data_IF_426115999208
#
_entry.id   IF_426115999208
#
_cell.length_a   1.000
_cell.length_b   1.000
_cell.length_c   1.000
_cell.angle_alpha   90.00
_cell.angle_beta   90.00
_cell.angle_gamma   90.00
#
_symmetry.space_group_name_H-M   'P 1'
#
loop_
_entity.id
_entity.type
_entity.pdbx_description
1 polymer ?
#
# COMPACT_ATOMS: atom_id res chain seq x y z
N UNK A 1 65.52 -55.74 5.25
CA UNK A 1 65.24 -56.04 4.09
C UNK A 1 63.50 -55.55 3.76
N UNK A 2 63.51 -55.04 2.23
CA UNK A 2 63.64 -53.77 1.95
C UNK A 2 62.42 -53.11 1.14
N UNK A 3 62.19 -51.86 0.57
CA UNK A 3 61.81 -51.56 -1.09
C UNK A 3 59.99 -51.38 -0.85
N UNK A 4 59.34 -50.42 -1.70
CA UNK A 4 58.46 -50.43 -2.17
C UNK A 4 58.54 -51.09 -3.25
N UNK A 5 57.08 -51.73 -3.64
CA UNK A 5 57.27 -51.02 -5.18
C UNK A 5 55.83 -50.53 -5.85
N UNK A 6 56.56 -49.90 -7.03
CA UNK A 6 56.32 -49.38 -7.90
C UNK A 6 55.46 -49.89 -8.96
N UNK A 7 53.80 -49.24 -9.38
CA UNK A 7 53.17 -49.96 -11.20
C UNK A 7 52.59 -51.14 -11.02
N UNK A 8 51.59 -50.96 -11.83
CA UNK A 8 51.38 -50.74 -13.68
C UNK A 8 49.92 -51.01 -13.78
N UNK A 9 49.58 -50.18 -15.05
CA UNK A 9 48.30 -50.20 -15.78
C UNK A 9 47.28 -51.68 -15.68
N UNK A 10 46.24 -51.52 -16.34
CA UNK A 10 45.90 -52.21 -16.94
C UNK A 10 44.20 -51.27 -17.57
N UNK A 11 44.03 -50.90 -18.72
CA UNK A 11 42.97 -50.10 -19.19
C UNK A 11 41.81 -51.25 -19.83
N UNK A 12 40.70 -50.77 -19.40
CA UNK A 12 39.56 -51.61 -20.42
C UNK A 12 38.30 -51.00 -20.50
N UNK A 13 37.80 -50.83 -22.08
CA UNK A 13 37.33 -49.52 -23.03
C UNK A 13 36.56 -49.18 -23.33
N UNK A 14 36.56 -47.86 -23.26
CA UNK A 14 35.25 -46.93 -24.19
C UNK A 14 34.48 -47.75 -24.65
N UNK A 15 33.39 -47.49 -24.89
CA UNK A 15 32.24 -47.96 -25.21
C UNK A 15 30.98 -46.86 -25.67
N UNK A 16 30.96 -46.21 -27.05
CA UNK A 16 30.26 -44.91 -27.41
C UNK A 16 28.40 -45.14 -26.64
N UNK A 17 28.16 -43.67 -26.13
CA UNK A 17 26.93 -43.57 -26.17
C UNK A 17 26.65 -42.32 -26.76
N UNK A 18 25.22 -42.39 -27.52
CA UNK A 18 25.49 -40.98 -28.68
C UNK A 18 25.20 -39.98 -28.09
N UNK A 19 25.86 -38.63 -28.71
CA UNK A 19 25.32 -37.04 -28.07
C UNK A 19 24.01 -36.60 -28.61
N UNK A 20 22.89 -36.18 -27.40
CA UNK A 20 21.78 -35.90 -28.10
C UNK A 20 21.92 -34.23 -28.47
N UNK A 21 20.86 -34.06 -29.34
CA UNK A 21 21.49 -32.59 -29.85
C UNK A 21 20.82 -31.41 -29.23
N UNK A 22 21.69 -30.35 -28.59
CA UNK A 22 21.77 -29.10 -27.92
C UNK A 22 21.04 -27.69 -29.24
N UNK A 23 19.40 -28.07 -28.71
CA UNK A 23 18.47 -27.39 -29.69
C UNK A 23 18.05 -25.78 -28.88
N UNK A 24 19.19 -24.83 -29.59
CA UNK A 24 19.03 -23.29 -29.30
C UNK A 24 17.46 -23.19 -29.60
N UNK A 25 17.15 -22.64 -28.55
CA UNK A 25 15.76 -22.01 -28.46
C UNK A 25 16.05 -20.27 -28.47
N UNK A 26 15.40 -20.11 -29.70
CA UNK A 26 15.57 -18.58 -30.45
C UNK A 26 14.64 -17.53 -29.63
N UNK A 27 15.15 -16.46 -29.35
CA UNK A 27 14.55 -15.17 -28.62
C UNK A 27 13.68 -15.22 -29.84
N UNK A 28 12.35 -15.05 -28.74
CA UNK A 28 11.22 -14.70 -29.14
C UNK A 28 10.49 -13.39 -28.47
N UNK A 29 10.26 -12.50 -29.28
CA UNK A 29 9.60 -10.97 -29.20
C UNK A 29 8.81 -11.14 -28.14
N UNK A 30 8.59 -10.13 -27.21
CA UNK A 30 7.17 -10.02 -25.93
C UNK A 30 6.35 -9.34 -27.01
N UNK A 31 4.98 -10.34 -27.45
CA UNK A 31 4.37 -8.80 -28.31
C UNK A 31 2.88 -8.71 -27.26
N UNK A 32 2.44 -7.73 -26.71
CA UNK A 32 1.16 -7.34 -25.78
C UNK A 32 0.40 -8.15 -25.88
N UNK A 33 -0.44 -8.48 -24.75
CA UNK A 33 -1.21 -9.20 -24.66
C UNK A 33 -2.52 -8.54 -25.18
N UNK A 34 -3.60 -9.10 -26.41
CA UNK A 34 -4.82 -8.50 -27.02
C UNK A 34 -5.76 -8.68 -25.64
N UNK A 35 -6.33 -7.73 -25.15
CA UNK A 35 -7.45 -7.50 -24.58
C UNK A 35 -8.89 -8.30 -25.06
N UNK A 36 -8.76 -9.57 -24.53
CA UNK A 36 -10.65 -10.31 -24.52
C UNK A 36 -11.52 -9.96 -23.87
N UNK A 37 -12.37 -9.25 -24.59
CA UNK A 37 -13.18 -8.70 -24.03
C UNK A 37 -14.56 -9.40 -24.03
N UNK A 38 -15.23 -9.60 -22.47
CA UNK A 38 -16.26 -10.74 -21.79
C UNK A 38 -17.22 -9.10 -22.08
N UNK A 39 -18.93 -9.56 -22.50
CA UNK A 39 -19.92 -9.33 -22.56
C UNK A 39 -20.77 -9.38 -21.68
N UNK A 40 -20.63 -7.97 -20.42
CA UNK A 40 -21.77 -8.19 -19.57
C UNK A 40 -22.00 -7.14 -19.40
N UNK A 41 -23.36 -6.88 -19.74
CA UNK A 41 -24.53 -5.60 -19.44
C UNK A 41 -24.66 -4.73 -18.39
N UNK A 42 -23.70 -3.99 -18.06
CA UNK A 42 -23.76 -3.07 -16.83
C UNK A 42 -22.87 -2.04 -17.75
N UNK A 43 -23.13 -0.61 -18.62
CA UNK A 43 -22.25 -0.18 -19.48
C UNK A 43 -22.13 0.89 -18.66
N UNK A 44 -21.45 1.09 -17.36
CA UNK A 44 -21.01 2.39 -17.30
C UNK A 44 -19.66 2.46 -18.15
N UNK A 45 -19.85 3.48 -19.02
CA UNK A 45 -18.56 3.96 -19.67
C UNK A 45 -17.06 4.94 -18.71
N UNK A 46 -16.52 3.74 -19.20
CA UNK A 46 -14.89 3.52 -18.58
C UNK A 46 -14.43 5.12 -19.17
N UNK A 47 -14.69 6.51 -18.51
CA UNK A 47 -14.20 7.40 -18.55
C UNK A 47 -13.00 7.25 -18.16
N UNK A 48 -11.91 7.67 -19.31
CA UNK A 48 -10.80 7.45 -19.04
C UNK A 48 -10.08 8.44 -17.66
N UNK A 49 -9.55 7.97 -17.11
CA UNK A 49 -9.29 9.24 -15.57
C UNK A 49 -8.41 10.02 -16.72
N UNK A 50 -8.68 11.86 -16.40
CA UNK A 50 -7.18 12.63 -16.71
C UNK A 50 -5.84 12.40 -16.41
N UNK A 51 -5.08 12.15 -17.15
CA UNK A 51 -3.34 12.33 -17.21
C UNK A 51 -2.79 13.68 -16.38
N UNK A 52 -2.61 13.78 -15.20
CA UNK A 52 -2.49 15.00 -14.40
C UNK A 52 -1.58 15.03 -15.09
N UNK A 53 -0.35 16.14 -14.61
CA UNK A 53 1.00 16.76 -15.24
C UNK A 53 2.16 16.16 -14.36
N UNK A 54 1.75 15.56 -12.87
CA UNK A 54 2.16 15.27 -11.94
C UNK A 54 1.74 13.89 -11.35
N UNK A 55 2.36 12.78 -11.13
CA UNK A 55 1.71 11.16 -10.65
C UNK A 55 2.46 10.51 -9.61
N UNK A 56 2.20 9.79 -9.25
CA UNK A 56 2.97 8.88 -7.96
C UNK A 56 3.57 7.45 -8.30
N UNK A 57 4.99 7.15 -8.28
CA UNK A 57 5.38 6.02 -8.16
C UNK A 57 6.04 5.09 -7.09
N UNK A 58 4.82 4.59 -6.57
CA UNK A 58 4.41 3.74 -5.59
C UNK A 58 5.32 2.45 -4.84
N UNK A 59 5.34 2.30 -3.62
CA UNK A 59 5.70 0.95 -3.01
C UNK A 59 5.01 1.07 -2.02
N UNK A 60 4.96 0.03 -1.81
CA UNK A 60 3.71 -1.00 -0.39
C UNK A 60 5.08 -2.11 0.46
N UNK A 61 4.98 -1.95 1.51
CA UNK A 61 5.43 -2.76 2.86
C UNK A 61 4.26 -3.08 3.67
N UNK A 62 4.08 -4.40 4.12
CA UNK A 62 2.82 -4.88 4.89
C UNK A 62 3.96 -5.81 5.09
N UNK A 63 3.31 -5.61 7.15
CA UNK A 63 3.11 -7.24 7.92
C UNK A 63 2.33 -6.94 8.45
N UNK A 64 1.38 -8.31 8.99
CA UNK A 64 0.29 -8.58 9.52
C UNK A 64 0.76 -8.96 10.80
N UNK A 65 0.22 -8.20 12.03
CA UNK A 65 0.16 -9.08 13.42
C UNK A 65 -0.37 -10.51 13.30
N UNK A 66 -1.34 -10.70 12.47
CA UNK A 66 -2.43 -12.23 12.32
C UNK A 66 -2.65 -12.07 11.21
N UNK A 67 -3.12 -13.07 10.79
CA UNK A 67 -3.91 -13.25 9.39
C UNK A 67 -5.18 -12.51 9.06
N UNK A 68 -5.87 -12.29 7.93
CA UNK A 68 -6.54 -11.43 7.89
C UNK A 68 -7.69 -12.27 7.99
N UNK A 69 -9.06 -11.66 8.88
CA UNK A 69 -10.90 -12.52 8.39
C UNK A 69 -10.30 -12.29 7.24
N UNK A 70 -11.10 -13.86 6.54
CA UNK A 70 -11.69 -13.83 5.17
C UNK A 70 -13.22 -12.63 5.54
N UNK A 71 -13.02 -12.24 4.15
CA UNK A 71 -14.31 -11.02 3.97
C UNK A 71 -15.81 -12.12 3.75
N UNK A 72 -17.07 -12.19 4.67
CA UNK A 72 -18.00 -12.44 4.44
C UNK A 72 -18.88 -12.39 3.09
N UNK A 73 -19.75 -13.25 2.58
CA UNK A 73 -20.32 -13.26 1.34
C UNK A 73 -21.10 -11.82 1.27
N UNK A 74 -21.56 -10.85 0.35
CA UNK A 74 -20.96 -11.10 -0.63
C UNK A 74 -19.87 -11.11 -1.65
N UNK A 75 -18.93 -10.15 -0.49
CA UNK A 75 -17.55 -9.52 -0.72
C UNK A 75 -16.50 -11.18 -1.42
N UNK A 76 -16.48 -12.13 -0.23
CA UNK A 76 -15.85 -12.98 -1.37
C UNK A 76 -16.90 -14.35 -2.39
N UNK A 77 -16.03 -14.76 -3.75
CA UNK A 77 -16.44 -14.90 -4.72
C UNK A 77 -16.04 -16.45 -4.50
N UNK A 78 -17.09 -17.34 -4.26
CA UNK A 78 -16.90 -18.56 -3.78
C UNK A 78 -16.42 -19.18 -5.16
N UNK A 79 -15.56 -20.37 -4.98
CA UNK A 79 -15.13 -20.96 -6.05
C UNK A 79 -16.26 -21.55 -6.53
N UNK A 80 -15.93 -21.43 -7.88
CA UNK A 80 -16.84 -22.55 -8.93
C UNK A 80 -16.38 -24.03 -8.46
N UNK A 81 -17.68 -24.68 -7.88
CA UNK A 81 -17.42 -26.46 -7.74
C UNK A 81 -18.27 -26.66 -9.06
N UNK A 82 -17.25 -26.61 -10.22
CA UNK A 82 -17.38 -28.00 -11.02
C UNK A 82 -16.28 -28.74 -11.00
N UNK A 83 -16.47 -29.97 -10.47
CA UNK A 83 -15.06 -31.05 -9.93
C UNK A 83 -15.67 -31.77 -11.17
N UNK A 84 -14.45 -31.53 -12.23
CA UNK A 84 -13.92 -32.39 -13.16
C UNK A 84 -12.97 -31.66 -14.00
N UNK A 85 -11.85 -31.66 -13.46
CA UNK A 85 -10.57 -31.37 -14.40
C UNK A 85 -9.20 -32.14 -14.17
N UNK A 86 -8.46 -33.16 -14.18
CA UNK A 86 -7.53 -33.98 -13.10
C UNK A 86 -6.15 -33.21 -14.09
N UNK A 87 -5.89 -31.98 -14.09
CA UNK A 87 -4.65 -31.76 -14.20
C UNK A 87 -4.36 -30.09 -13.65
N UNK A 88 -3.81 -30.61 -12.50
CA UNK A 88 -3.76 -29.16 -11.25
C UNK A 88 -2.22 -28.35 -11.95
N UNK A 89 -2.82 -27.11 -12.25
CA UNK A 89 -2.09 -25.73 -12.41
C UNK A 89 -1.60 -25.68 -10.99
N UNK A 90 -0.80 -26.04 -10.05
CA UNK A 90 -0.10 -25.89 -8.55
C UNK A 90 0.17 -24.75 -8.71
N UNK A 91 0.57 -23.57 -9.79
CA UNK A 91 1.64 -22.71 -10.27
C UNK A 91 0.91 -21.05 -9.73
N UNK A 92 -0.61 -21.03 -9.35
CA UNK A 92 -1.06 -19.55 -9.22
C UNK A 92 -2.03 -19.61 -8.23
N UNK A 93 -1.83 -19.87 -6.67
CA UNK A 93 -1.97 -19.72 -5.69
C UNK A 93 -2.72 -18.10 -5.09
N UNK A 94 -4.16 -18.05 -5.05
CA UNK A 94 -4.70 -16.71 -4.26
C UNK A 94 -4.34 -15.51 -4.88
N UNK A 95 -5.81 -15.60 -5.92
CA UNK A 95 -6.47 -14.29 -6.18
C UNK A 95 -7.72 -14.46 -5.73
N UNK A 96 -8.67 -14.75 -4.15
CA UNK A 96 -10.06 -14.71 -4.01
C UNK A 96 -10.26 -13.76 -4.17
N UNK A 97 -10.82 -13.10 -5.35
CA UNK A 97 -11.17 -11.63 -5.44
C UNK A 97 -12.06 -11.58 -4.88
N UNK A 98 -12.43 -10.43 -4.16
CA UNK A 98 -13.58 -9.53 -3.70
C UNK A 98 -14.42 -8.50 -4.49
N UNK A 99 -15.58 -8.62 -4.59
CA UNK A 99 -16.51 -7.40 -5.48
C UNK A 99 -17.22 -7.21 -4.67
N UNK A 100 -17.67 -5.81 -4.90
CA UNK A 100 -18.98 -4.97 -4.01
C UNK A 100 -19.66 -4.54 -5.35
N UNK A 101 -21.12 -4.00 -5.39
CA UNK A 101 -21.58 -3.40 -6.66
C UNK A 101 -21.12 -4.03 -7.97
N UNK A 102 -20.81 -5.72 -8.46
CA UNK A 102 -20.28 -5.90 -10.07
C UNK A 102 -18.63 -5.58 -9.66
N UNK A 103 -17.91 -4.82 -9.00
CA UNK A 103 -16.70 -4.23 -9.17
C UNK A 103 -15.55 -4.88 -8.48
N UNK A 104 -14.73 -4.99 -8.52
CA UNK A 104 -13.04 -5.53 -7.64
C UNK A 104 -13.37 -4.76 -6.80
N UNK A 105 -12.84 -5.16 -5.80
CA UNK A 105 -12.74 -4.15 -4.48
C UNK A 105 -11.44 -4.06 -4.53
N UNK A 106 -10.72 -2.93 -4.27
CA UNK A 106 -9.53 -1.97 -4.79
C UNK A 106 -8.55 -1.98 -3.48
N UNK A 107 -7.27 -2.15 -3.63
CA UNK A 107 -6.56 -1.95 -2.43
C UNK A 107 -5.59 -3.49 -2.22
N UNK A 108 -4.88 -3.41 -0.79
CA UNK A 108 -4.66 -4.66 -0.21
C UNK A 108 -4.83 -4.48 1.02
N UNK A 109 -4.94 -5.85 1.39
CA UNK A 109 -5.55 -6.17 3.12
C UNK A 109 -4.28 -6.78 3.70
N UNK A 110 -4.13 -6.05 5.03
CA UNK A 110 -3.16 -6.74 5.86
C UNK A 110 -3.64 -6.41 7.29
N UNK A 111 -3.54 -7.69 7.91
CA UNK A 111 -4.85 -8.31 8.97
C UNK A 111 -5.90 -7.44 8.57
N UNK A 112 -5.98 -6.20 9.50
CA UNK A 112 -7.43 -5.53 9.93
C UNK A 112 -7.27 -4.07 9.06
N UNK A 113 -5.80 -3.79 8.71
CA UNK A 113 -5.15 -2.43 7.57
C UNK A 113 -6.06 -2.93 6.49
N UNK A 114 -6.39 -1.78 5.76
CA UNK A 114 -6.02 -1.74 4.12
C UNK A 114 -5.40 -0.43 3.90
N UNK A 115 -4.51 -0.93 2.47
CA UNK A 115 -3.67 0.34 1.97
C UNK A 115 -4.09 0.37 0.48
N UNK A 116 -4.10 1.67 -0.46
CA UNK A 116 -4.24 1.56 -1.51
C UNK A 116 -3.02 2.42 -2.33
N UNK A 117 -2.95 2.47 -3.56
CA UNK A 117 -1.57 3.10 -4.08
C UNK A 117 -2.44 3.38 -5.85
N UNK A 118 -2.28 4.46 -6.64
CA UNK A 118 -2.08 4.62 -7.54
C UNK A 118 -1.15 5.94 -8.22
N UNK A 119 -1.27 6.16 -9.13
CA UNK A 119 -0.95 7.45 -9.99
C UNK A 119 -1.30 8.70 -8.90
N UNK A 120 -2.45 8.68 -8.17
CA UNK A 120 -2.56 10.41 -8.07
C UNK A 120 -3.69 10.11 -6.17
N UNK A 121 -3.75 8.75 -5.80
CA UNK A 121 -3.92 8.86 -4.45
C UNK A 121 -3.45 7.80 -3.87
N UNK A 122 -2.86 7.74 -2.58
CA UNK A 122 -2.55 6.74 -1.75
C UNK A 122 -2.99 7.12 -0.36
N UNK A 123 -3.76 5.52 0.36
CA UNK A 123 -4.09 5.90 1.52
C UNK A 123 -3.57 4.15 2.36
N UNK A 124 -3.70 4.94 3.92
CA UNK A 124 -3.78 3.29 4.78
C UNK A 124 -4.56 3.65 5.83
N UNK A 125 -5.54 2.96 5.75
CA UNK A 125 -6.46 2.77 6.38
C UNK A 125 -6.46 1.39 7.45
N UNK A 126 -6.09 1.77 8.77
CA UNK A 126 -6.03 0.92 9.86
C UNK A 126 -7.81 0.50 10.62
N UNK A 127 -8.29 -0.60 10.67
CA UNK A 127 -9.08 -1.01 11.09
C UNK A 127 -8.88 -1.82 12.40
N UNK A 128 -9.70 -1.13 13.35
CA UNK A 128 -9.77 -1.55 14.99
C UNK A 128 -9.89 -3.02 14.76
N UNK A 129 -8.91 -3.40 15.76
CA UNK A 129 -8.85 -4.66 15.47
C UNK A 129 -9.78 -5.44 16.97
N UNK A 130 -9.99 -4.79 17.58
CA UNK A 130 -11.09 -5.30 18.76
C UNK A 130 -12.13 -5.46 18.28
N UNK A 131 -12.78 -5.42 16.80
CA UNK A 131 -13.64 -6.17 16.34
C UNK A 131 -14.03 -7.67 16.06
N UNK A 132 -12.01 -7.95 16.09
CA UNK A 132 -12.37 -9.46 15.48
C UNK A 132 -12.91 -10.14 16.87
N UNK A 133 -13.05 -9.88 18.08
CA UNK A 133 -13.38 -10.42 18.96
C UNK A 133 -14.71 -10.75 18.70
N UNK A 134 -15.41 -10.42 18.12
CA UNK A 134 -17.16 -10.13 17.70
C UNK A 134 -17.39 -11.09 16.64
N UNK A 135 -18.75 -11.77 16.69
CA UNK A 135 -18.97 -12.97 15.70
C UNK A 135 -18.86 -12.13 13.92
N UNK A 136 -19.41 -10.62 14.38
CA UNK A 136 -19.72 -9.72 12.93
C UNK A 136 -18.97 -8.97 12.92
N UNK A 137 -17.70 -8.86 13.42
CA UNK A 137 -16.58 -7.92 13.33
C UNK A 137 -15.56 -8.35 12.24
N UNK A 138 -15.80 -7.26 10.92
CA UNK A 138 -15.30 -7.15 9.55
C UNK A 138 -14.26 -5.90 9.40
N UNK A 139 -13.20 -5.80 10.49
CA UNK A 139 -12.35 -4.20 10.65
C UNK A 139 -11.63 -4.72 9.02
N UNK A 140 -10.61 -5.35 8.79
CA UNK A 140 -10.18 -5.39 7.52
C UNK A 140 -11.58 -5.46 6.57
N UNK A 141 -12.28 -5.88 6.19
CA UNK A 141 -13.14 -5.40 5.65
C UNK A 141 -13.76 -3.64 5.33
N UNK A 142 -13.70 -3.38 6.42
CA UNK A 142 -14.19 -1.62 6.64
C UNK A 142 -13.28 -0.64 6.44
N UNK A 143 -11.93 -1.33 6.80
CA UNK A 143 -10.53 -0.63 6.18
C UNK A 143 -10.71 -0.54 4.52
N UNK A 144 -10.85 -1.71 4.06
CA UNK A 144 -10.81 -2.17 2.58
C UNK A 144 -11.70 -1.63 1.58
N UNK A 145 -12.87 -1.05 2.22
CA UNK A 145 -14.22 -0.97 1.76
C UNK A 145 -13.93 0.73 1.34
N UNK A 146 -13.73 1.35 2.49
CA UNK A 146 -13.20 2.56 2.79
C UNK A 146 -12.72 2.74 1.56
N UNK A 147 -11.16 2.50 1.60
CA UNK A 147 -10.20 2.95 0.46
C UNK A 147 -10.71 2.56 -1.16
N UNK A 148 -11.27 1.33 -1.18
CA UNK A 148 -12.03 1.28 -2.22
C UNK A 148 -13.15 2.69 -3.13
N UNK A 149 -14.07 2.78 -1.71
CA UNK A 149 -15.16 3.76 -2.57
C UNK A 149 -14.06 5.12 -2.41
N UNK A 150 -13.44 5.55 -1.62
CA UNK A 150 -12.28 6.72 -1.91
C UNK A 150 -12.06 6.78 -3.05
N UNK A 151 -10.61 5.85 -3.05
CA UNK A 151 -10.45 5.82 -4.78
C UNK A 151 -11.78 5.92 -6.06
N UNK A 152 -12.03 5.42 -5.91
CA UNK A 152 -13.56 5.24 -6.74
C UNK A 152 -14.41 6.67 -6.72
N UNK A 153 -14.71 7.16 -5.50
CA UNK A 153 -14.90 8.89 -5.44
C UNK A 153 -14.16 10.11 -5.79
N UNK A 154 -13.02 9.86 -5.97
CA UNK A 154 -11.57 10.57 -6.21
C UNK A 154 -11.69 10.50 -7.86
N UNK A 155 -11.51 9.22 -8.16
CA UNK A 155 -11.46 9.26 -9.86
C UNK A 155 -12.80 9.96 -10.37
N UNK A 156 -13.87 9.44 -9.86
CA UNK A 156 -15.12 10.23 -10.23
C UNK A 156 -15.41 11.72 -10.22
N UNK A 157 -14.47 11.93 -9.24
CA UNK A 157 -14.13 13.64 -8.72
C UNK A 157 -13.39 14.10 -10.40
N UNK A 158 -12.42 13.56 -10.61
CA UNK A 158 -11.19 13.49 -11.20
C UNK A 158 -11.85 14.06 -12.66
N UNK A 159 -12.90 12.72 -13.14
CA UNK A 159 -13.63 13.35 -14.39
C UNK A 159 -14.42 14.33 -14.77
N UNK A 160 -14.97 14.75 -13.41
CA UNK A 160 -16.32 15.86 -13.55
C UNK A 160 -15.31 16.83 -13.19
N UNK A 161 -14.46 16.98 -12.48
CA UNK A 161 -13.57 18.28 -12.12
C UNK A 161 -13.16 19.23 -13.72
N UNK A 162 -13.65 20.82 -13.23
CA UNK A 162 -13.13 21.68 -14.67
C UNK A 162 -11.80 21.54 -13.87
N UNK A 163 -10.47 21.90 -14.74
CA UNK A 163 -9.32 22.58 -14.72
C UNK A 163 -9.04 23.15 -13.93
N UNK A 164 -9.94 24.22 -13.34
CA UNK A 164 -9.85 25.41 -12.57
C UNK A 164 -9.99 24.70 -10.92
N UNK A 165 -11.15 24.26 -11.07
CA UNK A 165 -11.36 23.55 -9.53
C UNK A 165 -10.70 22.70 -8.69
N UNK A 166 -10.56 23.37 -7.40
CA UNK A 166 -9.76 22.17 -6.40
C UNK A 166 -10.58 21.04 -6.09
N UNK A 167 -9.99 20.00 -5.79
CA UNK A 167 -11.13 18.86 -4.67
C UNK A 167 -10.91 19.43 -4.27
N UNK A 168 -12.61 18.21 -3.54
CA UNK A 168 -12.47 18.25 -2.35
C UNK A 168 -12.86 16.71 -1.45
N UNK A 169 -11.77 16.44 -1.01
CA UNK A 169 -11.43 14.98 -0.56
C UNK A 169 -12.36 14.91 0.49
N UNK A 170 -12.31 15.97 1.64
CA UNK A 170 -13.60 15.57 2.67
C UNK A 170 -14.94 15.25 2.04
N UNK A 171 -15.95 15.74 1.05
CA UNK A 171 -16.77 15.02 0.16
C UNK A 171 -16.20 13.99 -0.40
N UNK A 172 -15.45 13.25 -0.92
CA UNK A 172 -14.56 12.25 -1.34
C UNK A 172 -15.20 11.28 -0.51
N UNK A 173 -14.74 11.41 0.69
CA UNK A 173 -14.40 10.62 1.82
C UNK A 173 -15.63 10.19 2.32
N UNK A 174 -16.38 11.58 2.93
CA UNK A 174 -17.81 11.34 2.92
C UNK A 174 -18.57 10.02 1.95
N UNK A 175 -18.75 9.97 0.53
CA UNK A 175 -19.45 9.47 -0.38
C UNK A 175 -18.42 8.11 -0.22
N UNK A 176 -17.54 8.09 0.19
CA UNK A 176 -16.79 6.62 0.49
C UNK A 176 -17.59 6.10 1.90
N UNK A 177 -17.75 6.88 3.00
CA UNK A 177 -18.25 6.05 4.03
C UNK A 177 -19.60 6.21 4.17
N UNK A 178 -20.62 6.81 3.19
CA UNK A 178 -21.72 6.25 3.28
C UNK A 178 -22.33 5.11 2.13
N UNK A 179 -21.15 4.93 1.01
CA UNK A 179 -21.48 3.54 0.54
C UNK A 179 -20.69 2.73 1.12
N UNK A 180 -19.37 2.78 2.35
CA UNK A 180 -19.27 1.46 2.76
C UNK A 180 -20.35 1.19 4.15
N UNK A 181 -21.35 1.98 4.41
CA UNK A 181 -22.02 1.83 5.76
C UNK A 181 -23.63 0.97 4.37
N UNK A 182 -23.66 1.42 3.21
CA UNK A 182 -24.87 0.89 2.85
C UNK A 182 -24.04 -0.65 2.15
N UNK A 183 -22.63 -1.16 1.67
CA UNK A 183 -22.35 -2.37 1.45
C UNK A 183 -22.44 -3.29 2.77
N UNK A 184 -22.19 -2.50 3.87
CA UNK A 184 -22.12 -3.65 5.27
C UNK A 184 -23.66 -3.63 5.95
N UNK A 185 -24.43 -3.15 6.13
CA UNK A 185 -25.50 -2.55 6.80
C UNK A 185 -26.12 -3.69 6.19
N UNK A 186 -26.31 -4.14 4.77
CA UNK A 186 -27.26 -5.40 4.35
C UNK A 186 -26.66 -6.63 4.52
N UNK A 187 -25.56 -6.52 5.29
CA UNK A 187 -24.96 -7.81 5.23
C UNK A 187 -24.34 -7.95 6.87
N UNK A 188 -25.09 -7.21 7.71
CA UNK A 188 -24.83 -7.54 9.43
C UNK A 188 -23.13 -7.54 9.37
N UNK A 189 -22.40 -6.27 8.60
CA UNK A 189 -21.19 -6.72 8.74
C UNK A 189 -20.40 -5.00 9.56
N UNK A 190 -20.24 -5.51 11.07
CA UNK A 190 -19.62 -4.65 11.94
C UNK A 190 -18.64 -4.27 11.57
N UNK A 191 -17.88 -3.04 11.53
CA UNK A 191 -16.47 -2.75 11.98
C UNK A 191 -16.48 -1.18 11.80
N UNK A 192 -15.21 -0.52 12.38
CA UNK A 192 -14.79 0.73 11.96
C UNK A 192 -13.18 0.67 11.69
N UNK A 193 -12.82 1.53 10.88
CA UNK A 193 -11.63 1.78 10.56
C UNK A 193 -11.27 3.39 10.71
N UNK A 194 -9.46 4.00 11.13
CA UNK A 194 -9.20 5.20 10.60
C UNK A 194 -9.39 5.28 9.50
N UNK A 195 -8.92 6.49 8.72
CA UNK A 195 -8.75 6.71 7.20
C UNK A 195 -7.65 8.08 7.22
N UNK A 196 -6.85 7.33 5.85
CA UNK A 196 -5.87 8.78 6.13
C UNK A 196 -5.38 8.35 4.53
N UNK A 197 -5.41 9.65 4.12
CA UNK A 197 -5.40 9.61 2.53
C UNK A 197 -4.45 11.25 1.77
N UNK A 198 -3.89 10.72 1.25
CA UNK A 198 -3.23 11.51 0.08
C UNK A 198 -3.35 11.48 -1.26
N UNK A 199 -4.06 12.76 -1.71
CA UNK A 199 -4.61 12.96 -3.52
C UNK A 199 -3.61 13.81 -4.01
N UNK A 200 -3.30 13.24 -5.07
CA UNK A 200 -2.21 14.05 -5.57
C UNK A 200 -2.71 15.16 -6.85
N UNK A 201 -2.72 16.61 -6.94
CA UNK A 201 -3.46 17.36 -7.87
C UNK A 201 -2.19 18.37 -8.10
N UNK A 202 -2.32 19.21 -8.86
CA UNK A 202 -1.69 20.23 -9.77
C UNK A 202 -2.26 21.57 -9.57
N UNK A 203 -1.34 22.90 -9.44
CA UNK A 203 -1.82 23.89 -9.85
C UNK A 203 -1.20 25.16 -10.41
N UNK A 204 -2.08 25.17 -11.66
CA UNK A 204 -1.53 26.57 -13.05
C UNK A 204 -1.40 27.53 -12.36
N UNK A 205 0.13 28.11 -12.72
CA UNK A 205 0.76 29.67 -12.36
C UNK A 205 -0.40 30.20 -13.08
N UNK A 206 -0.57 31.51 -12.30
CA UNK A 206 -1.83 32.87 -12.80
C UNK A 206 -0.66 33.29 -13.76
N UNK A 207 0.92 33.45 -13.68
CA UNK A 207 1.58 34.25 -14.57
C UNK A 207 1.67 33.68 -15.77
N UNK A 208 2.24 32.13 -15.56
CA UNK A 208 2.42 31.46 -16.74
C UNK A 208 1.62 30.12 -16.92
N UNK A 209 -0.32 30.06 -17.89
CA UNK A 209 -0.84 28.89 -17.61
C UNK A 209 0.02 27.33 -18.14
N UNK A 210 1.00 27.71 -18.64
CA UNK A 210 1.77 26.45 -18.90
C UNK A 210 2.82 25.38 -18.34
N UNK A 211 2.67 26.86 -17.08
CA UNK A 211 3.70 26.31 -15.65
C UNK A 211 2.83 25.23 -14.62
N UNK A 212 2.80 24.32 -14.42
CA UNK A 212 1.93 23.19 -13.24
C UNK A 212 3.05 23.23 -12.20
N UNK A 213 2.56 23.48 -10.61
CA UNK A 213 3.11 22.88 -9.62
C UNK A 213 2.34 21.69 -8.65
N UNK A 214 2.92 20.80 -8.25
CA UNK A 214 1.98 19.70 -7.62
C UNK A 214 1.62 20.25 -6.30
N UNK A 215 0.60 20.03 -6.02
CA UNK A 215 -0.20 20.03 -4.97
C UNK A 215 -0.73 18.15 -4.07
N UNK A 216 -0.57 18.26 -3.03
CA UNK A 216 -1.17 17.15 -1.97
C UNK A 216 -2.34 17.73 -1.19
N UNK A 217 -3.26 17.15 -1.40
CA UNK A 217 -4.68 17.52 -0.25
C UNK A 217 -4.42 15.86 0.69
N UNK A 218 -4.08 16.17 2.04
CA UNK A 218 -4.16 15.15 2.47
C UNK A 218 -5.33 15.37 3.61
N UNK A 219 -5.48 13.89 3.90
CA UNK A 219 -7.44 13.55 4.55
C UNK A 219 -7.19 12.78 5.68
N UNK A 220 -7.35 13.21 6.83
CA UNK A 220 -7.07 12.42 8.10
C UNK A 220 -8.26 12.52 9.08
N UNK A 221 -8.97 11.00 9.30
CA UNK A 221 -9.35 10.76 10.19
C UNK A 221 -8.99 9.40 11.30
N UNK A 222 -8.67 9.69 12.37
CA UNK A 222 -7.70 9.10 13.31
C UNK A 222 -6.40 9.34 13.17
N UNK A 223 -5.55 8.18 14.28
CA UNK A 223 -4.03 8.27 14.55
C UNK A 223 -2.98 7.82 13.10
N UNK A 224 -3.16 7.04 11.99
CA UNK A 224 -2.48 6.91 10.61
C UNK A 224 -1.84 8.49 10.37
N UNK A 225 -0.70 8.36 9.75
CA UNK A 225 -0.10 9.25 9.71
C UNK A 225 0.53 9.23 7.87
N UNK A 226 0.27 10.50 7.35
CA UNK A 226 0.50 10.88 6.23
C UNK A 226 1.80 12.42 6.71
N UNK A 227 2.95 11.50 6.10
CA UNK A 227 4.53 12.65 6.04
C UNK A 227 5.05 12.49 4.82
N UNK A 228 5.11 14.13 4.55
CA UNK A 228 5.96 14.13 3.47
C UNK A 228 7.52 14.78 3.85
N UNK A 229 8.32 14.09 3.24
CA UNK A 229 9.90 14.13 2.93
C UNK A 229 10.64 15.12 2.12
N UNK A 230 11.22 15.84 1.51
CA UNK A 230 12.25 16.73 0.91
C UNK A 230 13.26 15.40 1.08
N UNK A 231 13.64 14.97 0.00
CA UNK A 231 15.12 14.32 0.10
C UNK A 231 16.51 15.19 0.19
N UNK A 232 16.14 16.08 -1.19
CA UNK A 232 17.11 17.43 -1.15
C UNK A 232 17.42 17.83 -0.59
N UNK A 233 17.05 18.19 0.79
CA UNK A 233 17.04 18.84 1.92
C UNK A 233 17.24 18.20 3.30
N UNK A 234 16.75 16.88 3.21
CA UNK A 234 16.44 15.82 4.57
C UNK A 234 15.51 16.69 5.37
N UNK A 235 14.48 17.22 4.74
CA UNK A 235 13.56 18.19 5.89
C UNK A 235 12.37 17.30 5.55
N UNK A 236 11.76 16.99 6.77
CA UNK A 236 10.26 16.67 6.70
C UNK A 236 9.92 18.36 6.60
N UNK A 237 8.64 17.72 5.28
CA UNK A 237 8.07 19.34 4.91
C UNK A 237 6.32 19.21 6.19
N UNK A 238 6.11 18.20 6.07
CA UNK A 238 4.51 17.91 6.46
C UNK A 238 4.23 16.57 7.39
N UNK A 239 3.65 16.40 8.79
CA UNK A 239 3.03 15.59 8.71
C UNK A 239 1.81 15.81 9.51
N UNK A 240 0.47 14.77 9.01
CA UNK A 240 -0.63 15.27 10.09
C UNK A 240 -0.52 14.83 11.13
N UNK A 241 -1.50 15.67 11.80
CA UNK A 241 -2.16 15.26 13.37
C UNK A 241 -3.11 14.36 13.80
N UNK A 242 -2.36 13.75 14.65
CA UNK A 242 -3.34 12.44 14.97
C UNK A 242 -4.38 12.78 16.06
N UNK A 243 -5.42 12.12 15.47
CA UNK A 243 -6.84 12.15 16.39
C UNK A 243 -7.37 11.59 17.17
N UNK A 244 -7.48 11.52 18.33
CA UNK A 244 -8.16 10.92 19.43
C UNK A 244 -9.35 11.08 20.38
N UNK A 245 -10.18 10.57 20.64
CA UNK A 245 -11.01 10.82 21.76
C UNK A 245 -10.18 10.61 23.04
N UNK A 246 -9.26 9.70 23.61
CA UNK A 246 -8.74 9.63 24.78
C UNK A 246 -7.24 8.51 23.74
N UNK A 247 -6.34 8.67 24.68
CA UNK A 247 -5.03 7.85 24.28
C UNK A 247 -5.37 6.18 24.04
N UNK A 248 -4.90 5.47 23.05
CA UNK A 248 -5.06 4.36 22.28
C UNK A 248 -6.70 4.41 21.85
N UNK A 249 -7.28 5.49 21.62
CA UNK A 249 -8.44 5.32 20.93
C UNK A 249 -8.52 6.65 20.08
N UNK A 250 -8.25 6.01 18.54
CA UNK A 250 -8.39 7.00 17.54
C UNK A 250 -9.66 7.21 17.75
N UNK A 251 -9.85 8.82 16.53
CA UNK A 251 -11.52 9.07 16.00
C UNK A 251 -11.25 7.59 14.68
N UNK A 252 -12.58 7.30 14.07
CA UNK A 252 -12.47 5.94 13.49
C UNK A 252 -13.98 5.98 12.47
N UNK A 253 -13.97 5.61 11.65
CA UNK A 253 -15.05 6.14 10.68
C UNK A 253 -15.82 4.55 10.88
N UNK A 254 -17.23 4.49 11.51
CA UNK A 254 -18.04 2.97 11.03
C UNK A 254 -18.98 2.92 11.65
N UNK A 255 -19.36 1.37 12.46
CA UNK A 255 -20.36 0.77 13.20
C UNK A 255 -20.31 1.60 14.56
N UNK A 256 -21.85 2.50 14.88
CA UNK A 256 -21.81 2.93 16.40
C UNK A 256 -20.71 3.77 16.38
N UNK A 257 -19.71 4.81 15.70
CA UNK A 257 -18.95 5.31 16.01
C UNK A 257 -19.64 6.47 15.84
N UNK A 258 -19.70 7.95 16.90
CA UNK A 258 -19.92 9.10 16.67
C UNK A 258 -19.08 9.54 15.35
N UNK A 259 -17.96 9.42 14.91
CA UNK A 259 -17.26 10.37 13.92
C UNK A 259 -17.26 10.04 12.70
N UNK A 260 -17.66 11.08 12.07
CA UNK A 260 -17.74 11.00 9.81
C UNK A 260 -17.28 12.03 9.54
N UNK A 261 -16.67 11.77 8.44
CA UNK A 261 -15.96 12.21 7.66
C UNK A 261 -15.92 14.14 7.36
N UNK A 262 -17.43 14.55 7.49
CA UNK A 262 -17.64 15.76 6.93
C UNK A 262 -17.14 16.39 8.59
N UNK A 263 -17.77 15.83 9.72
CA UNK A 263 -17.52 16.38 11.13
C UNK A 263 -16.02 16.20 11.98
N UNK A 264 -15.41 15.52 11.28
CA UNK A 264 -14.25 15.07 12.21
C UNK A 264 -13.07 15.27 10.77
N UNK A 265 -12.98 14.92 9.63
CA UNK A 265 -11.68 14.74 9.30
C UNK A 265 -10.78 16.36 8.82
N UNK A 266 -9.86 16.11 8.92
CA UNK A 266 -8.42 17.24 9.11
C UNK A 266 -8.32 17.18 7.69
N UNK A 267 -8.44 18.42 6.26
CA UNK A 267 -7.96 18.63 5.25
C UNK A 267 -6.94 19.40 5.37
N UNK A 268 -5.52 19.13 4.85
CA UNK A 268 -4.64 19.94 5.02
C UNK A 268 -3.88 19.89 3.22
N UNK A 269 -3.78 20.94 2.72
CA UNK A 269 -2.92 21.52 1.71
C UNK A 269 -1.51 22.24 1.64
N UNK A 270 -0.77 20.57 1.00
CA UNK A 270 0.53 21.00 0.52
C UNK A 270 1.51 21.17 -0.50
N UNK A 271 2.20 22.25 -0.36
CA UNK A 271 2.65 22.56 -1.89
C UNK A 271 3.91 21.50 -2.02
N UNK A 272 4.03 20.45 -3.26
CA UNK A 272 5.15 19.57 -3.36
C UNK A 272 5.79 19.95 -4.31
N UNK A 273 7.13 19.29 -4.64
CA UNK A 273 8.22 19.71 -5.46
C UNK A 273 8.55 18.25 -6.16
N UNK A 274 9.07 18.03 -7.26
CA UNK A 274 8.96 16.84 -7.88
C UNK A 274 10.61 16.29 -7.44
N UNK A 275 9.70 14.98 -6.52
CA UNK A 275 10.91 14.55 -6.01
C UNK A 275 10.77 14.21 -4.92
N UNK A 276 9.56 15.21 -4.06
CA UNK A 276 9.34 14.48 -2.99
C UNK A 276 8.62 13.24 -2.55
N UNK A 277 9.07 13.13 -1.16
CA UNK A 277 8.29 11.88 -0.58
C UNK A 277 7.31 11.94 -0.27
N UNK A 278 6.00 11.36 -0.39
CA UNK A 278 4.89 10.95 0.29
C UNK A 278 4.77 9.75 0.70
N UNK A 279 4.81 9.49 2.47
CA UNK A 279 4.26 8.13 2.83
C UNK A 279 2.52 8.57 4.09
N UNK A 280 2.33 7.51 3.35
CA UNK A 280 0.78 6.88 4.30
C UNK A 280 1.05 5.78 4.91
N UNK A 281 1.23 5.84 6.37
CA UNK A 281 1.37 4.99 7.34
C UNK A 281 0.09 4.56 8.51
N UNK A 282 -0.06 3.25 8.62
CA UNK A 282 -0.45 2.96 9.91
C UNK A 282 -0.09 3.51 11.31
N UNK A 283 -0.71 3.65 12.63
CA UNK A 283 -0.16 3.58 13.88
C UNK A 283 0.78 2.67 14.18
N UNK A 284 0.70 1.41 13.48
CA UNK A 284 2.21 0.32 13.72
C UNK A 284 3.34 0.48 13.22
N UNK A 285 3.27 1.58 12.43
CA UNK A 285 4.91 1.93 11.88
C UNK A 285 4.92 3.09 12.83
N UNK A 286 3.97 4.40 13.57
CA UNK A 286 4.79 5.34 13.99
C UNK A 286 4.46 5.56 15.99
N UNK A 287 3.67 4.06 16.27
CA UNK A 287 3.98 3.61 17.64
C UNK A 287 5.32 3.06 18.00
N UNK A 288 5.87 2.48 16.79
CA UNK A 288 7.40 1.57 16.83
C UNK A 288 8.81 2.60 16.22
N UNK A 289 8.34 3.67 15.74
CA UNK A 289 9.39 4.87 15.18
C UNK A 289 8.97 6.17 15.26
N UNK A 290 10.37 6.55 15.71
CA UNK A 290 10.36 8.10 15.70
C UNK A 290 10.48 8.58 14.45
N UNK A 291 10.04 9.76 14.00
CA UNK A 291 9.61 10.47 13.17
C UNK A 291 11.34 10.62 12.27
N UNK A 292 12.49 11.26 13.74
CA UNK A 292 14.07 11.00 12.28
C UNK A 292 14.59 9.63 12.41
N UNK A 293 14.01 8.68 12.96
CA UNK A 293 14.15 7.11 12.13
C UNK A 293 13.18 6.99 11.38
N UNK A 294 12.24 7.02 11.20
CA UNK A 294 11.43 7.22 9.43
C UNK A 294 12.06 7.31 8.32
N UNK A 295 13.22 9.21 8.42
CA UNK A 295 13.27 9.51 7.79
C UNK A 295 14.77 9.01 7.30
N UNK A 296 15.66 8.62 8.51
CA UNK A 296 16.58 8.13 8.17
C UNK A 296 16.87 6.70 7.49
N UNK A 297 15.53 6.32 7.54
CA UNK A 297 15.55 4.92 6.82
C UNK A 297 15.13 4.81 5.71
N UNK A 298 14.08 5.91 5.55
CA UNK A 298 13.79 5.99 3.98
C UNK A 298 15.07 6.67 2.70
N UNK A 299 15.80 7.62 3.64
CA UNK A 299 16.81 8.21 2.90
C UNK A 299 18.13 7.25 2.89
N UNK A 300 18.17 6.59 3.67
CA UNK A 300 19.10 5.34 3.56
C UNK A 300 18.90 4.37 2.29
N UNK A 301 17.48 3.97 2.00
CA UNK A 301 17.10 2.92 1.02
C UNK A 301 16.88 3.60 -0.09
N UNK A 302 16.58 4.74 -0.45
CA UNK A 302 16.85 5.59 -1.72
C UNK A 302 18.42 5.68 -1.98
N UNK A 303 19.20 5.64 -1.18
CA UNK A 303 20.24 6.09 -1.55
C UNK A 303 21.47 5.01 -1.98
N UNK A 304 20.62 3.75 -1.31
CA UNK A 304 21.29 2.25 -1.77
C UNK A 304 20.59 2.09 -2.71
N UNK A 305 19.49 2.18 -3.52
CA UNK A 305 18.65 2.03 -4.14
C UNK A 305 19.07 2.80 -5.61
N UNK A 306 20.04 3.81 -5.62
CA UNK A 306 20.35 4.72 -6.02
C UNK A 306 22.08 4.32 -6.82
N UNK A 307 22.38 3.94 -5.97
CA UNK A 307 23.64 2.55 -5.95
C UNK A 307 23.71 1.94 -6.37
N UNK A 308 22.89 1.13 -6.70
CA UNK A 308 22.34 0.02 -7.48
C UNK A 308 23.03 -1.20 -6.97
N UNK A 309 23.49 -1.44 -5.64
CA UNK A 309 24.10 -2.80 -5.16
C UNK A 309 23.14 -3.39 -4.53
N UNK A 310 21.76 -2.99 -4.83
CA UNK A 310 20.58 -3.66 -4.14
C UNK A 310 19.82 -5.14 -5.04
N UNK A 311 19.72 -5.99 -4.90
CA UNK A 311 19.48 -7.39 -6.07
C UNK A 311 18.76 -7.61 -7.16
N UNK A 312 17.45 -6.06 -6.43
CA UNK A 312 16.29 -6.24 -7.68
C UNK A 312 16.40 -4.96 -8.25
N UNK A 313 17.88 -4.50 -8.47
CA UNK A 313 17.81 -3.39 -8.95
C UNK A 313 18.00 -3.44 -10.43
N UNK A 314 16.70 -3.23 -10.82
CA UNK A 314 16.53 -2.87 -12.34
C UNK A 314 17.64 -1.86 -13.35
N UNK A 315 17.74 -2.34 -14.46
CA UNK A 315 18.52 -1.38 -15.69
C UNK A 315 17.23 -0.29 -15.70
N UNK A 316 17.14 1.05 -15.29
CA UNK A 316 16.34 2.49 -15.30
C UNK A 316 17.15 3.47 -14.84
N UNK A 317 16.37 4.58 -14.50
CA UNK A 317 16.52 6.03 -13.95
C UNK A 317 16.20 5.43 -12.52
N UNK A 318 17.16 5.30 -11.53
CA UNK A 318 17.04 5.11 -9.91
C UNK A 318 17.08 6.40 -9.22
N UNK A 319 17.06 7.59 -10.32
CA UNK A 319 17.30 9.12 -9.16
C UNK A 319 15.90 9.17 -8.03
N UNK A 320 16.24 9.23 -7.24
CA UNK A 320 14.80 9.74 -6.05
C UNK A 320 14.09 8.27 -5.82
N UNK A 321 14.78 7.46 -5.88
CA UNK A 321 14.13 5.79 -5.90
C UNK A 321 13.10 5.74 -6.88
N UNK A 322 13.18 6.15 -8.14
CA UNK A 322 12.42 5.71 -9.21
C UNK A 322 12.47 3.95 -9.56
N UNK A 323 11.55 3.56 -10.57
CA UNK A 323 11.97 2.12 -10.74
C UNK A 323 11.91 0.73 -10.13
N UNK A 324 11.33 1.27 -8.72
CA UNK A 324 11.06 0.59 -7.66
C UNK A 324 11.91 0.50 -5.85
N UNK A 325 12.49 2.05 -6.22
CA UNK A 325 12.75 2.42 -5.35
C UNK A 325 11.99 2.44 -4.15
N UNK A 326 10.94 3.17 -4.23
CA UNK A 326 9.99 3.26 -3.07
C UNK A 326 8.91 1.76 -2.39
N UNK A 327 8.90 0.92 -3.38
CA UNK A 327 8.65 -0.59 -2.82
C UNK A 327 9.78 -1.03 -2.24
N UNK A 328 11.28 -1.05 -2.47
CA UNK A 328 12.48 -1.39 -0.91
C UNK A 328 12.27 -0.37 0.34
N UNK A 329 12.27 0.88 -0.21
CA UNK A 329 11.91 1.80 1.13
C UNK A 329 10.58 1.69 2.10
N UNK A 330 9.44 0.98 1.08
CA UNK A 330 8.34 0.57 2.26
C UNK A 330 8.72 -0.36 3.14
N UNK A 331 8.80 -1.41 2.60
CA UNK A 331 9.44 -2.79 2.81
C UNK A 331 10.59 -2.53 4.27
N UNK A 332 11.62 -1.66 3.93
CA UNK A 332 12.90 -1.41 4.91
C UNK A 332 11.59 -0.74 5.99
N UNK A 333 10.90 0.08 5.66
CA UNK A 333 10.60 0.80 6.91
C UNK A 333 9.81 0.44 7.69
N UNK A 334 8.86 -1.03 7.16
CA UNK A 334 8.14 -2.19 7.51
C UNK A 334 9.26 -3.04 8.84
N UNK A 335 10.19 -3.14 7.83
CA UNK A 335 10.60 -4.14 8.64
C UNK A 335 11.25 -3.62 9.86
N UNK A 336 12.27 -1.71 10.08
CA UNK A 336 12.48 -1.37 11.04
C UNK A 336 11.43 -1.12 12.28
N UNK A 337 10.03 -1.01 11.30
CA UNK A 337 9.23 -0.72 12.69
C UNK A 337 8.45 -2.19 13.29
N UNK A 338 8.57 -3.13 12.48
CA UNK A 338 8.28 -4.76 12.87
C UNK A 338 9.01 -5.46 13.93
N UNK A 339 10.99 -4.78 13.46
CA UNK A 339 12.08 -5.43 14.78
C UNK A 339 11.70 -4.54 15.87
N UNK A 340 10.97 -3.29 16.35
CA UNK A 340 11.00 -2.81 17.30
C UNK A 340 9.04 -3.53 17.79
N UNK A 341 8.71 -3.61 16.98
CA UNK A 341 6.80 -4.03 18.09
C UNK A 341 7.19 -5.35 18.02
N UNK A 342 8.44 -6.25 17.66
CA UNK A 342 8.40 -7.56 18.54
C UNK A 342 9.16 -7.48 19.99
N UNK A 343 10.05 -6.51 19.75
CA UNK A 343 10.78 -6.80 21.29
C UNK A 343 10.19 -5.69 22.39
N UNK A 344 9.62 -7.14 23.25
CA UNK A 344 9.23 -6.18 24.51
C UNK A 344 10.35 -5.53 25.01
N UNK A 345 11.33 -5.31 24.83
CA UNK A 345 12.47 -4.65 25.52
C UNK A 345 12.67 -3.24 24.69
N UNK A 346 12.19 -3.34 23.94
CA UNK A 346 12.53 -1.78 22.62
C UNK A 346 12.23 -0.57 23.61
N UNK A 347 13.24 0.45 23.58
CA UNK A 347 11.74 2.13 23.74
C UNK A 347 11.46 2.27 22.37
N UNK A 348 10.05 2.89 22.39
CA UNK A 348 9.17 2.74 21.80
C UNK A 348 8.86 4.15 21.56
N UNK A 349 8.19 5.22 20.34
CA UNK A 349 7.17 6.41 21.25
C UNK A 349 5.31 6.00 21.80
N UNK A 350 5.01 4.58 21.52
CA UNK A 350 3.95 4.35 21.91
C UNK A 350 4.08 4.17 23.77
N UNK A 351 5.43 3.40 23.85
CA UNK A 351 5.44 3.61 25.33
C UNK A 351 5.59 4.64 25.72
N UNK A 352 6.27 5.29 25.40
CA UNK A 352 6.71 6.85 26.01
C UNK A 352 5.58 7.62 25.88
N UNK A 353 4.65 7.79 25.30
CA UNK A 353 3.51 8.47 25.48
C UNK A 353 2.13 7.74 26.66
N UNK A 354 2.31 6.50 26.13
CA UNK A 354 1.66 5.26 27.19
C UNK A 354 2.09 6.11 28.59
N UNK A 355 3.23 6.04 28.79
CA UNK A 355 4.11 6.98 30.56
C UNK A 355 3.65 7.77 30.66
N UNK A 356 3.53 8.69 29.43
CA UNK A 356 2.91 10.19 29.66
C UNK A 356 1.96 10.41 30.55
N UNK A 357 0.95 9.43 29.80
CA UNK A 357 -0.58 8.86 30.23
C UNK A 357 -0.77 8.54 31.60
N UNK A 358 -0.02 8.09 32.16
CA UNK A 358 -0.12 7.27 33.47
C UNK A 358 -0.24 5.80 33.78
N UNK A 359 -0.12 5.66 32.06
CA UNK A 359 0.01 4.31 32.15
C UNK A 359 1.00 2.92 32.34
N UNK A 360 1.64 1.74 33.07
CA UNK A 360 2.53 1.45 32.73
C UNK A 360 3.11 -0.07 31.20
N UNK A 361 3.83 0.64 30.96
CA UNK A 361 4.18 0.34 29.49
C UNK A 361 5.49 -0.02 29.28
N UNK A 362 5.90 -1.37 28.75
CA UNK A 362 7.41 -1.38 28.36
C UNK A 362 7.38 -2.38 26.92
N UNK A 363 8.50 -1.98 26.26
CA UNK A 363 8.38 -2.46 24.53
C UNK A 363 7.55 -1.90 23.35
N UNK A 364 7.76 -2.29 22.12
CA UNK A 364 7.51 -2.15 21.33
C UNK A 364 5.66 -1.94 21.07
N UNK A 365 5.13 -1.91 19.91
CA UNK A 365 3.54 -2.07 19.68
C UNK A 365 3.56 -3.19 19.13
N UNK A 366 2.98 -4.01 19.31
CA UNK A 366 2.52 -5.24 17.88
C UNK A 366 0.95 -5.15 17.20
N UNK A 367 1.18 -4.44 16.05
CA UNK A 367 -0.17 -3.79 15.43
C UNK A 367 0.42 -4.39 13.75
N UNK A 368 -0.49 -4.46 13.46
CA UNK A 368 -0.36 -4.69 11.41
C UNK A 368 0.35 -3.20 11.39
N UNK A 369 1.47 -3.10 10.43
CA UNK A 369 2.11 -2.37 9.70
C UNK A 369 1.88 -2.23 8.61
N UNK A 370 1.14 -1.28 8.12
CA UNK A 370 1.14 -0.80 6.69
C UNK A 370 2.07 0.72 6.79
N UNK A 371 2.35 0.21 5.35
CA UNK A 371 3.54 1.77 4.74
C UNK A 371 3.73 1.69 2.69
N UNK A 372 2.74 2.72 2.83
CA UNK A 372 2.74 3.24 1.31
C UNK A 372 3.77 4.41 1.39
N UNK A 373 4.75 4.02 0.21
CA UNK A 373 5.50 5.79 0.15
C UNK A 373 5.22 5.61 -1.47
N UNK A 374 5.28 6.80 -1.68
CA UNK A 374 5.13 7.23 -3.13
C UNK A 374 6.10 8.47 -3.30
N UNK A 375 7.14 8.60 -4.45
CA UNK A 375 7.67 9.43 -4.86
C UNK A 375 6.73 10.42 -5.96
N UNK A 376 6.49 12.09 -5.23
CA UNK A 376 5.99 12.67 -6.86
C UNK A 376 7.12 12.82 -8.15
N UNK A 377 6.51 12.34 -8.83
CA UNK A 377 6.91 12.20 -10.60
C UNK A 377 6.25 13.42 -11.33
N UNK A 378 7.16 13.79 -12.52
CA UNK A 378 6.50 14.59 -13.38
C UNK A 378 5.47 13.28 -14.40
N UNK A 379 4.41 13.85 -15.19
CA UNK A 379 4.00 12.92 -16.19
C UNK A 379 4.62 13.27 -16.96
N UNK A 380 5.13 11.72 -18.02
CA UNK A 380 5.95 11.75 -19.42
C UNK A 380 4.61 11.82 -19.84
N UNK A 381 4.26 12.37 -20.89
CA UNK A 381 2.64 12.12 -21.01
C UNK A 381 1.82 11.12 -22.59
#
# INVERSE_FOLDING_TARGET
MPSQPSSILAAVPTSFLPSLPVRRLTCTTWRPCRKRRFASTTTRLLHDVPILPFRFETGIGLFAKRPPRPFPPPFLSPPSTSFTDPLSTHHQSRDRRAFVNGQLIRGKTNGDDAVYASDYFICANDGVGAWATRPRGHAGLWSRLIGHFWSSAIEEELVRLPKSQEPNPIASLQSAYEQTLEATMSHDCLGTTTACGAQLHYKTCTENKTQASPVLYVTNVGDCQVMVLRPSTEKVIYKTVEQWHWFDCPRQLGTNSPDTPTDNAVMDKVDLEVGDIVLAMSDGVIDNLWEHEIVARILKSIKEWESGTHAEAHKGDRTGGRNGGMRVAAQDLMEAAREIAVDPFAESPFMEHAIEEGLASEGGKLDDISVVAALCVKNEG
#
